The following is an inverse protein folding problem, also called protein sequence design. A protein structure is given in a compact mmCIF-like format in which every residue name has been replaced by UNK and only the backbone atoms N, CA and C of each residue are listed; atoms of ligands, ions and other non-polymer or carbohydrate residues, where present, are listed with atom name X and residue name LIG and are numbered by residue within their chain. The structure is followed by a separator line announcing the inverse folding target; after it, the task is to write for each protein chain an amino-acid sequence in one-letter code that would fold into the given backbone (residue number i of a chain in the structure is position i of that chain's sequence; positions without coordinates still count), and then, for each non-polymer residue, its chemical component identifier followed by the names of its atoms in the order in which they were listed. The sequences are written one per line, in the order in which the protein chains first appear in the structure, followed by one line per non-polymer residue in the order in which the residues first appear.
data_IF_176541964995
#
_entry.id   IF_176541964995
#
_cell.length_a   1.000
_cell.length_b   1.000
_cell.length_c   1.000
_cell.angle_alpha   90.00
_cell.angle_beta   90.00
_cell.angle_gamma   90.00
#
_symmetry.space_group_name_H-M   'P 1'
#
loop_
_entity.id
_entity.type
_entity.pdbx_description
1 polymer ?
#
# COMPACT_ATOMS: atom_id res chain seq x y z
N UNK A 1 4.46 10.45 1.58
CA UNK A 1 6.50 9.66 1.37
C UNK A 1 5.61 8.46 1.38
N UNK A 2 6.18 7.46 0.73
CA UNK A 2 5.54 6.02 0.38
C UNK A 2 6.52 5.12 1.54
N UNK A 3 5.82 4.11 2.48
CA UNK A 3 6.29 2.85 2.85
C UNK A 3 6.47 1.29 2.78
N UNK A 4 7.27 0.58 1.99
CA UNK A 4 6.95 -0.83 2.78
C UNK A 4 7.18 -1.56 3.46
N UNK A 5 6.39 -2.02 4.24
CA UNK A 5 6.69 -3.38 4.86
C UNK A 5 6.59 -4.78 4.30
N UNK A 6 7.68 -5.57 3.54
CA UNK A 6 8.10 -6.25 2.79
C UNK A 6 8.48 -7.69 3.72
N UNK A 7 7.45 -8.70 3.60
CA UNK A 7 7.93 -9.98 4.69
C UNK A 7 8.52 -11.22 3.85
N UNK A 8 9.31 -11.18 3.40
CA UNK A 8 10.31 -12.44 2.98
C UNK A 8 10.48 -13.57 3.48
N UNK A 9 10.32 -14.70 3.57
CA UNK A 9 11.30 -15.79 4.70
C UNK A 9 12.71 -16.00 4.07
N UNK A 10 13.47 -16.00 4.94
CA UNK A 10 14.79 -15.87 4.65
C UNK A 10 15.30 -17.51 3.74
N UNK A 11 15.84 -17.11 2.35
CA UNK A 11 16.03 -18.37 1.74
C UNK A 11 14.71 -18.64 0.72
N UNK A 12 13.62 -17.52 0.72
CA UNK A 12 12.35 -17.74 -0.34
C UNK A 12 13.15 -17.57 -1.65
N UNK A 13 13.71 -16.48 -1.61
CA UNK A 13 14.15 -15.43 -2.88
C UNK A 13 15.80 -15.38 -3.03
N UNK A 14 16.00 -15.70 -4.30
CA UNK A 14 17.59 -15.44 -4.55
C UNK A 14 18.17 -14.09 -4.18
N UNK A 15 19.38 -13.47 -3.66
CA UNK A 15 19.37 -12.22 -3.75
C UNK A 15 19.35 -11.16 -4.63
N UNK A 16 19.80 -11.53 -5.76
CA UNK A 16 19.34 -11.09 -7.22
C UNK A 16 18.47 -10.93 -7.47
N UNK A 17 17.38 -11.57 -7.04
CA UNK A 17 16.02 -11.34 -7.61
C UNK A 17 14.98 -10.77 -6.46
N UNK A 18 15.71 -11.14 -5.07
CA UNK A 18 15.26 -10.08 -4.29
C UNK A 18 15.49 -8.54 -4.13
N UNK A 19 16.77 -7.89 -4.37
CA UNK A 19 16.74 -6.84 -4.91
C UNK A 19 16.04 -6.22 -5.56
N UNK A 20 15.69 -7.08 -7.09
CA UNK A 20 14.89 -6.44 -8.14
C UNK A 20 13.59 -6.09 -7.63
N UNK A 21 13.31 -6.79 -6.98
CA UNK A 21 11.55 -6.84 -6.21
C UNK A 21 11.55 -6.06 -5.35
N UNK A 22 12.64 -5.59 -4.34
CA UNK A 22 12.41 -4.20 -3.18
C UNK A 22 12.48 -3.18 -4.68
N UNK A 23 13.75 -3.10 -5.43
CA UNK A 23 13.35 -2.04 -6.63
C UNK A 23 11.91 -2.17 -7.76
N UNK A 24 11.62 -3.19 -7.62
CA UNK A 24 10.06 -3.46 -8.27
C UNK A 24 8.79 -2.55 -7.62
N UNK A 25 8.66 -2.81 -6.22
CA UNK A 25 7.92 -2.68 -5.73
C UNK A 25 7.66 -1.00 -5.22
N UNK A 26 8.91 -0.51 -4.72
CA UNK A 26 9.23 0.59 -4.64
C UNK A 26 8.64 1.59 -5.80
N UNK A 27 9.47 1.10 -7.39
CA UNK A 27 9.19 1.59 -8.47
C UNK A 27 7.55 2.08 -8.44
N UNK A 28 6.53 0.66 -8.19
CA UNK A 28 5.39 0.49 -8.53
C UNK A 28 4.35 1.13 -7.66
N UNK A 29 5.22 1.25 -6.39
CA UNK A 29 4.50 2.45 -4.84
C UNK A 29 4.19 4.05 -5.56
N UNK A 30 5.61 4.10 -6.03
CA UNK A 30 5.70 5.63 -6.52
C UNK A 30 4.79 6.07 -7.88
N UNK A 31 4.40 5.46 -8.50
CA UNK A 31 3.57 4.93 -9.68
C UNK A 31 2.15 5.32 -9.40
N UNK A 32 1.64 4.07 -8.13
CA UNK A 32 0.26 4.22 -7.62
C UNK A 32 -0.34 5.61 -6.79
N UNK A 33 0.84 6.47 -6.54
CA UNK A 33 0.79 7.41 -6.31
C UNK A 33 0.78 8.83 -6.89
N UNK A 34 0.55 8.32 -7.93
CA UNK A 34 0.48 9.30 -9.48
C UNK A 34 1.92 9.77 -9.65
N UNK A 35 3.04 9.82 -9.34
CA UNK A 35 4.36 10.08 -8.96
C UNK A 35 5.14 9.19 -10.58
N UNK A 36 6.11 10.04 -11.01
CA UNK A 36 7.10 9.75 -12.20
C UNK A 36 8.14 8.64 -11.14
N UNK A 37 7.74 6.79 -11.33
CA UNK A 37 8.94 6.38 -11.02
C UNK A 37 10.35 7.06 -10.60
N UNK A 38 10.61 7.69 -12.02
CA UNK A 38 11.83 8.37 -11.40
C UNK A 38 12.16 9.57 -11.27
N UNK A 39 11.64 10.31 -10.65
CA UNK A 39 11.53 11.39 -9.48
C UNK A 39 12.18 11.16 -8.63
N UNK A 40 13.47 11.46 -8.26
CA UNK A 40 14.61 11.65 -7.32
C UNK A 40 13.62 11.97 -6.58
N UNK A 41 13.16 12.61 -5.96
CA UNK A 41 12.35 13.46 -4.85
C UNK A 41 12.07 12.14 -4.53
N UNK A 42 10.81 11.54 -4.75
CA UNK A 42 10.14 10.55 -4.49
C UNK A 42 10.46 8.95 -4.14
N UNK A 43 11.86 8.54 -5.25
CA UNK A 43 12.53 7.62 -5.17
C UNK A 43 13.51 7.89 -3.78
N UNK A 44 13.78 8.93 -3.43
CA UNK A 44 14.78 9.46 -1.91
C UNK A 44 13.45 8.66 -0.77
N UNK A 45 12.53 9.58 -1.08
CA UNK A 45 11.22 9.53 0.02
C UNK A 45 10.08 8.50 0.48
N UNK A 46 11.04 7.15 -0.92
CA UNK A 46 9.95 6.21 -0.54
C UNK A 46 10.91 5.08 0.23
N UNK A 47 10.60 4.15 1.18
CA UNK A 47 11.35 3.49 2.21
C UNK A 47 10.92 1.80 1.87
N UNK A 48 11.61 0.96 2.33
CA UNK A 48 11.28 -0.78 1.90
C UNK A 48 11.86 -1.08 3.46
N UNK A 49 11.15 -1.40 3.74
CA UNK A 49 11.56 -2.38 5.51
C UNK A 49 11.31 -4.09 4.98
N UNK A 50 12.56 -4.96 4.91
CA UNK A 50 12.17 -5.83 4.85
C UNK A 50 12.42 -6.59 6.37
N UNK A 51 11.40 -7.54 6.44
CA UNK A 51 11.37 -8.65 7.38
C UNK A 51 11.33 -9.97 6.99
N UNK A 52 12.26 -10.52 8.14
CA UNK A 52 12.40 -11.97 8.15
C UNK A 52 11.90 -12.67 9.22
N UNK A 53 10.80 -13.26 9.07
CA UNK A 53 10.59 -14.26 10.21
C UNK A 53 10.84 -15.30 10.32
N UNK A 54 11.25 -15.88 11.47
CA UNK A 54 11.93 -16.68 11.88
C UNK A 54 10.66 -18.14 11.49
N UNK A 55 10.15 -17.80 11.43
CA UNK A 55 8.82 -19.29 10.84
C UNK A 55 8.06 -18.55 10.21
N UNK A 56 6.88 -19.20 9.17
CA UNK A 56 5.87 -18.68 9.20
C UNK A 56 4.90 -20.21 9.44
N UNK A 57 3.74 -19.69 10.05
CA UNK A 57 2.40 -21.27 10.35
C UNK A 57 1.52 -21.00 9.31
N UNK A 58 1.17 -21.93 8.76
CA UNK A 58 -0.29 -22.29 8.25
C UNK A 58 -1.07 -23.21 8.70
N UNK A 59 -2.16 -23.01 9.29
CA UNK A 59 -3.22 -23.81 9.87
C UNK A 59 -2.50 -24.77 11.17
N UNK A 60 -1.59 -24.08 11.96
CA UNK A 60 -0.91 -24.90 12.99
C UNK A 60 0.38 -25.19 12.49
N UNK A 61 0.67 -25.70 11.51
CA UNK A 61 1.95 -26.55 10.88
C UNK A 61 2.73 -25.45 10.09
N UNK A 62 4.50 -25.54 10.26
CA UNK A 62 5.38 -24.79 9.83
C UNK A 62 4.94 -24.64 8.28
N UNK A 63 4.58 -23.61 7.89
CA UNK A 63 4.72 -23.24 6.26
C UNK A 63 5.91 -24.46 5.53
N UNK A 64 5.59 -24.85 4.27
CA UNK A 64 6.26 -25.72 3.38
C UNK A 64 7.02 -24.66 2.31
N UNK A 65 6.07 -23.97 1.37
CA UNK A 65 6.33 -22.80 0.75
C UNK A 65 6.67 -21.66 1.35
N UNK A 66 7.64 -20.45 1.03
CA UNK A 66 7.30 -19.33 1.39
C UNK A 66 5.96 -18.74 1.21
N UNK A 67 5.50 -17.31 2.40
CA UNK A 67 4.13 -16.79 2.65
C UNK A 67 5.49 -15.51 2.51
N UNK A 68 4.29 -14.43 1.66
CA UNK A 68 4.71 -13.10 1.55
C UNK A 68 3.55 -12.29 2.06
N UNK A 69 3.94 -11.31 2.97
CA UNK A 69 3.27 -10.04 3.21
C UNK A 69 3.44 -9.21 2.60
N UNK A 70 2.53 -7.74 2.47
CA UNK A 70 3.45 -6.94 1.65
C UNK A 70 2.39 -5.87 2.47
N UNK A 71 2.72 -4.90 2.68
CA UNK A 71 2.10 -3.53 3.09
C UNK A 71 2.50 -2.35 2.85
N UNK A 72 2.00 -1.93 1.52
CA UNK A 72 2.10 -0.74 1.20
C UNK A 72 1.55 0.49 1.72
N UNK A 73 2.11 1.55 2.40
CA UNK A 73 1.06 2.25 3.13
C UNK A 73 2.11 3.62 2.62
N UNK A 74 0.67 4.54 2.44
CA UNK A 74 0.80 5.68 2.10
C UNK A 74 0.23 6.86 3.15
N UNK A 75 0.36 8.17 2.88
CA UNK A 75 -0.66 9.14 3.42
C UNK A 75 -2.01 8.88 3.12
N UNK A 76 -3.42 9.47 3.73
CA UNK A 76 -4.52 9.08 3.38
C UNK A 76 -4.69 10.43 2.66
N UNK A 77 -5.90 9.89 1.28
CA UNK A 77 -6.83 10.54 0.08
C UNK A 77 -5.57 9.75 -0.83
N UNK A 78 -4.09 9.40 -0.83
CA UNK A 78 -3.72 8.58 -2.29
C UNK A 78 -4.49 7.31 -3.37
N UNK A 79 -5.12 6.90 -2.19
CA UNK A 79 -5.69 5.57 -2.51
C UNK A 79 -7.09 5.77 -3.45
N UNK A 80 -7.59 5.64 -4.55
CA UNK A 80 -8.88 5.31 -5.35
C UNK A 80 -8.96 3.66 -4.98
N UNK A 81 -10.53 3.25 -4.98
CA UNK A 81 -10.54 1.39 -4.66
C UNK A 81 -9.67 1.04 -5.70
N UNK A 82 -10.03 1.71 -6.84
CA UNK A 82 -9.37 1.17 -7.99
C UNK A 82 -7.42 0.72 -7.97
N UNK A 83 -7.52 2.15 -7.69
CA UNK A 83 -5.68 2.27 -7.23
C UNK A 83 -5.74 1.15 -6.43
N UNK A 84 -5.92 0.49 -5.55
CA UNK A 84 -6.02 -0.31 -4.23
C UNK A 84 -5.79 -1.82 -5.66
N UNK A 85 -6.93 -1.80 -5.70
CA UNK A 85 -7.39 -3.38 -6.78
C UNK A 85 -6.10 -3.36 -7.62
N UNK A 86 -5.68 -2.67 -8.46
CA UNK A 86 -4.28 -2.38 -9.15
C UNK A 86 -3.32 -2.77 -8.82
N UNK A 87 -3.08 -1.78 -7.27
CA UNK A 87 -1.65 -2.01 -6.53
C UNK A 87 -1.43 -3.40 -6.20
N UNK A 88 -2.38 -4.49 -5.49
CA UNK A 88 -2.81 -5.47 -5.08
C UNK A 88 -2.57 -6.21 -6.61
N UNK A 89 -2.65 -6.27 -7.56
CA UNK A 89 -2.38 -7.29 -8.67
C UNK A 89 -0.97 -6.92 -9.19
N UNK A 90 -0.18 -5.30 -9.35
CA UNK A 90 1.18 -5.42 -9.70
C UNK A 90 2.01 -5.68 -8.45
N UNK A 91 1.74 -5.93 -7.01
CA UNK A 91 2.55 -6.24 -6.59
C UNK A 91 2.67 -7.65 -6.17
N UNK A 92 1.47 -8.51 -6.26
CA UNK A 92 1.77 -9.36 -6.36
C UNK A 92 1.94 -10.21 -7.84
N UNK A 93 2.12 -9.56 -9.00
CA UNK A 93 2.61 -10.17 -10.16
C UNK A 93 4.17 -10.13 -10.18
N UNK A 94 4.30 -8.86 -9.35
CA UNK A 94 5.86 -8.35 -8.80
C UNK A 94 6.69 -9.85 -7.95
N UNK A 95 6.00 -10.08 -7.11
CA UNK A 95 6.36 -11.41 -6.33
C UNK A 95 6.45 -12.71 -6.90
N UNK A 96 5.34 -13.00 -8.31
CA UNK A 96 5.63 -14.02 -9.18
C UNK A 96 6.63 -14.33 -10.16
N UNK A 97 6.82 -12.99 -10.40
CA UNK A 97 7.86 -12.97 -11.28
C UNK A 97 9.23 -13.12 -10.59
N UNK A 98 9.48 -12.70 -9.16
CA UNK A 98 10.69 -12.99 -8.28
C UNK A 98 11.12 -14.26 -7.93
N UNK A 99 9.70 -15.01 -7.63
CA UNK A 99 9.88 -16.52 -7.24
C UNK A 99 10.32 -17.43 -8.42
N UNK A 100 9.68 -16.89 -9.53
CA UNK A 100 9.53 -17.89 -10.87
C UNK A 100 8.78 -19.13 -10.66
N UNK A 101 7.36 -18.62 -10.21
CA UNK A 101 6.74 -19.47 -10.47
C UNK A 101 5.26 -19.72 -10.96
N UNK A 102 4.36 -20.44 -11.19
CA UNK A 102 2.91 -19.89 -11.84
C UNK A 102 2.18 -18.98 -11.04
N UNK A 103 1.68 -18.30 -11.70
CA UNK A 103 0.90 -17.36 -11.46
C UNK A 103 -0.39 -17.67 -9.90
N UNK A 104 -0.89 -19.11 -10.16
CA UNK A 104 -1.90 -19.93 -9.69
C UNK A 104 -0.95 -20.08 -7.93
N UNK A 105 -0.28 -20.50 -8.14
CA UNK A 105 0.78 -20.97 -6.86
C UNK A 105 1.11 -20.11 -6.14
N UNK A 106 2.08 -19.00 -6.46
CA UNK A 106 2.66 -18.32 -6.10
C UNK A 106 1.80 -17.01 -5.44
N UNK A 107 0.75 -16.10 -6.13
CA UNK A 107 -0.28 -15.47 -5.99
C UNK A 107 -1.03 -15.86 -4.82
N UNK A 108 -1.76 -17.24 -4.39
CA UNK A 108 -2.24 -18.28 -3.15
C UNK A 108 -0.97 -17.54 -2.24
N UNK A 109 0.34 -18.10 -2.13
CA UNK A 109 0.77 -17.25 -0.90
C UNK A 109 1.21 -15.88 -0.59
N UNK A 110 0.47 -14.75 -1.28
CA UNK A 110 0.92 -13.04 -1.19
C UNK A 110 -0.25 -12.50 -0.87
N UNK A 111 0.04 -11.67 0.87
CA UNK A 111 -0.96 -11.22 0.78
C UNK A 111 -0.38 -9.50 0.66
N UNK A 112 -1.68 -8.58 0.00
CA UNK A 112 -1.10 -7.14 0.21
C UNK A 112 -2.25 -6.76 1.03
N UNK A 113 -1.79 -5.82 1.66
CA UNK A 113 -2.90 -4.84 2.59
C UNK A 113 -2.23 -3.46 2.11
N UNK A 114 -2.94 -2.87 1.07
CA UNK A 114 -2.67 -1.50 0.83
C UNK A 114 -3.52 -0.45 2.20
N UNK A 115 -2.25 0.40 2.94
CA UNK A 115 -2.44 1.14 3.85
C UNK A 115 -2.52 2.14 3.85
N UNK A 116 -3.35 3.23 4.67
CA UNK A 116 -3.28 4.90 4.76
C UNK A 116 -2.91 4.90 5.96
N UNK A 117 -2.36 6.12 6.77
CA UNK A 117 -2.53 6.46 7.74
C UNK A 117 -2.98 7.88 7.36
N UNK A 118 -3.92 8.07 8.83
CA UNK A 118 -4.44 9.01 8.42
C UNK A 118 -3.76 10.61 8.40
N UNK A 119 -4.48 11.73 7.60
CA UNK A 119 -3.84 13.16 7.17
C UNK A 119 -3.61 13.72 8.85
N UNK A 120 -2.27 13.56 9.28
CA UNK A 120 -1.96 14.33 10.56
C UNK A 120 -1.43 13.63 11.17
N UNK A 121 -1.26 12.24 10.94
CA UNK A 121 -0.89 10.81 11.76
C UNK A 121 1.10 10.91 11.33
N UNK A 122 1.39 11.14 10.22
CA UNK A 122 2.44 10.67 9.47
C UNK A 122 3.89 12.09 9.70
N UNK A 123 4.64 11.61 10.77
CA UNK A 123 5.55 12.32 10.63
C UNK A 123 6.73 12.08 10.55
N UNK A 124 7.25 12.92 9.90
CA UNK A 124 8.42 12.98 9.31
C UNK A 124 10.14 14.26 9.16
N UNK A 125 11.19 14.44 9.50
CA UNK A 125 11.74 15.27 9.82
C UNK A 125 11.17 16.24 10.88
N UNK A 126 10.67 15.68 11.91
CA UNK A 126 10.32 16.36 13.30
C UNK A 126 9.23 17.30 13.04
N UNK A 127 8.56 16.99 11.92
CA UNK A 127 7.15 17.63 11.76
C UNK A 127 6.21 16.84 10.87
N UNK A 128 4.75 17.14 11.13
CA UNK A 128 3.86 16.52 10.62
C UNK A 128 3.32 16.86 9.26
N UNK A 129 3.80 16.79 7.98
CA UNK A 129 3.55 17.41 7.05
C UNK A 129 1.85 16.85 6.81
N UNK A 130 0.98 17.40 6.04
CA UNK A 130 -0.08 17.34 5.21
C UNK A 130 -0.12 16.85 4.06
N UNK A 131 -1.17 16.04 3.65
CA UNK A 131 -1.26 15.42 2.01
C UNK A 131 -0.61 17.09 0.91
N UNK A 132 -1.14 17.81 1.18
CA UNK A 132 -0.82 18.90 0.09
C UNK A 132 0.69 18.96 0.55
N UNK A 133 1.08 19.10 1.62
CA UNK A 133 2.40 19.93 1.78
C UNK A 133 3.52 18.59 1.07
N UNK A 134 3.31 17.04 1.25
CA UNK A 134 3.57 16.01 0.56
C UNK A 134 3.57 16.50 -0.81
N UNK A 135 2.50 16.63 -1.43
CA UNK A 135 2.31 16.47 -2.99
C UNK A 135 3.52 17.35 -3.31
N UNK A 136 3.66 18.80 -2.53
CA UNK A 136 4.20 20.29 -3.19
C UNK A 136 5.50 19.66 -2.96
N UNK A 137 5.90 18.88 -2.16
CA UNK A 137 7.59 18.26 -1.89
C UNK A 137 7.65 17.53 -2.92
N UNK A 138 7.22 16.31 -3.22
CA UNK A 138 7.52 15.50 -4.30
C UNK A 138 7.23 15.87 -5.52
N UNK A 139 6.37 16.60 -5.81
CA UNK A 139 6.10 17.20 -7.49
C UNK A 139 5.90 18.69 -7.63
N UNK A 140 6.37 19.19 -6.78
CA UNK A 140 6.53 20.85 -6.83
C UNK A 140 4.93 21.42 -6.50
N UNK A 141 5.43 22.51 -5.88
CA UNK A 141 4.25 23.77 -5.38
C UNK A 141 2.76 23.67 -6.44
N UNK A 142 3.05 23.48 -7.14
CA UNK A 142 1.65 23.13 -8.33
C UNK A 142 0.62 22.11 -7.96
N UNK A 143 1.31 21.20 -7.35
CA UNK A 143 0.74 20.06 -6.91
C UNK A 143 -0.10 20.23 -5.53
N UNK A 144 0.04 21.19 -4.85
CA UNK A 144 -0.42 21.28 -2.80
C UNK A 144 -2.19 21.23 -3.83
N UNK A 145 -2.73 21.60 -4.80
CA UNK A 145 -3.93 21.94 -4.69
C UNK A 145 -4.39 20.15 -5.05
N UNK A 146 -3.81 19.77 -5.73
CA UNK A 146 -4.09 18.50 -6.27
C UNK A 146 -3.78 17.52 -5.03
N UNK A 147 -2.93 17.77 -3.75
CA UNK A 147 -2.91 17.04 -2.70
C UNK A 147 -4.60 17.65 -1.84
N UNK A 148 -4.70 18.50 -1.88
CA UNK A 148 -6.11 19.11 -0.86
C UNK A 148 -7.49 18.73 -1.71
N UNK A 149 -7.82 18.27 -3.15
CA UNK A 149 -8.44 17.87 -3.81
C UNK A 149 -8.32 16.14 -3.71
N UNK A 150 -7.46 15.55 -3.51
CA UNK A 150 -7.52 14.30 -3.15
C UNK A 150 -7.96 14.07 -1.68
N UNK A 151 -7.66 14.88 -0.60
CA UNK A 151 -7.77 14.78 0.86
C UNK A 151 -9.07 15.23 1.07
N UNK A 152 -9.81 16.06 0.46
CA UNK A 152 -11.08 16.20 0.32
C UNK A 152 -11.68 14.87 -0.52
N UNK A 153 -11.95 14.47 -1.43
CA UNK A 153 -12.76 13.58 -1.85
C UNK A 153 -12.49 12.32 -1.10
N UNK A 154 -11.11 11.50 -0.55
CA UNK A 154 -11.50 10.51 0.04
C UNK A 154 -12.13 10.93 1.77
N UNK A 155 -12.02 11.70 2.61
CA UNK A 155 -13.12 12.62 3.77
C UNK A 155 -14.65 12.56 3.38
N UNK A 156 -14.74 12.94 1.77
CA UNK A 156 -15.99 13.18 1.56
C UNK A 156 -16.84 11.13 1.50
N UNK A 157 -15.70 10.76 0.69
CA UNK A 157 -16.75 9.34 0.44
C UNK A 157 -16.40 8.28 1.63
N UNK A 158 -15.63 8.48 2.69
CA UNK A 158 -15.86 7.81 4.16
C UNK A 158 -17.09 8.73 4.80
N UNK A 159 -17.43 10.13 5.12
CA UNK A 159 -18.55 10.96 5.10
C UNK A 159 -19.60 10.11 4.76
N UNK A 160 -19.91 9.95 3.32
CA UNK A 160 -21.32 9.27 2.42
C UNK A 160 -21.17 7.63 3.08
N UNK A 161 -20.33 6.62 3.18
CA UNK A 161 -19.62 5.42 3.53
C UNK A 161 -20.85 5.47 4.85
N UNK A 162 -20.49 6.19 6.23
CA UNK A 162 -21.11 6.34 7.17
C UNK A 162 -22.29 6.82 7.37
N UNK A 163 -22.96 7.37 6.50
CA UNK A 163 -24.48 8.00 6.04
C UNK A 163 -24.98 7.28 5.46
N UNK A 164 -24.59 5.98 4.60
CA UNK A 164 -25.25 5.04 3.91
C UNK A 164 -25.02 3.80 5.23
N UNK A 165 -24.30 3.82 5.73
CA UNK A 165 -24.30 2.63 6.76
C UNK A 165 -25.35 2.95 8.23
N UNK A 166 -25.75 4.25 8.82
CA UNK A 166 -26.34 4.79 9.50
C UNK A 166 -27.83 4.58 8.80
N UNK A 167 -28.17 4.97 7.53
CA UNK A 167 -29.57 4.66 6.77
C UNK A 167 -30.29 3.37 6.75
N UNK A 168 -28.88 2.71 6.77
CA UNK A 168 -29.28 0.98 6.13
C UNK A 168 -29.78 0.72 7.96
N UNK A 169 -28.86 0.78 8.41
CA UNK A 169 -29.16 0.41 10.34
C UNK A 169 -30.61 0.94 10.62
N UNK A 170 -30.99 1.88 10.34
CA UNK A 170 -32.10 2.62 10.34
C UNK A 170 -33.33 1.68 9.97
N UNK A 171 -33.30 1.60 8.60
CA UNK A 171 -34.23 1.06 8.13
C UNK A 171 -34.58 -0.17 8.29
N UNK A 172 -33.43 -1.45 8.50
CA UNK A 172 -33.13 -2.50 9.29
C UNK A 172 -34.03 -2.40 10.39
N UNK A 173 -33.81 -1.28 11.50
CA UNK A 173 -34.48 -1.08 12.65
C UNK A 173 -35.92 -1.21 12.45
N UNK A 174 -36.40 -0.79 11.83
CA UNK A 174 -38.32 -0.26 11.34
C UNK A 174 -38.56 -1.78 10.84
N UNK A 175 -37.71 -2.13 9.93
CA UNK A 175 -38.32 -3.54 9.44
C UNK A 175 -38.34 -4.90 10.33
N UNK A 176 -37.77 -4.88 11.59
CA UNK A 176 -37.90 -5.67 12.71
C UNK A 176 -38.99 -5.74 13.71
N UNK A 177 -39.43 -4.21 13.55
CA UNK A 177 -41.29 -4.58 14.40
C UNK A 177 -42.47 -4.68 13.64
#
# INVERSE_FOLDING_TARGET
MPMIDVTIPEGALKPEAEARLIAELSSVLIAHEGFDPNNKTAQNATWAFLHRPAAVFVAGARATKPRYRIVPTVPEGQYTQAAREALVKDVTDAVVRAEGGSFEDVASRVWVFPSEIEDGCWGGRGFIPRLPDIQAFLAGEHEREVGKARLARRRRAKALALLEGALDAMRNCVAAE
#
